data_IF_730307663177
#
_entry.id   IF_730307663177
#
_cell.length_a   1.000
_cell.length_b   1.000
_cell.length_c   1.000
_cell.angle_alpha   90.00
_cell.angle_beta   90.00
_cell.angle_gamma   90.00
#
_symmetry.space_group_name_H-M   'P 1'
#
loop_
_entity.id
_entity.type
_entity.pdbx_description
1 polymer ?
#
# COMPACT_ATOMS: atom_id res chain seq x y z
N UNK A 1 -18.75 -0.92 -2.86
CA UNK A 1 -18.81 -0.42 -1.70
C UNK A 1 -20.29 0.75 -1.26
N UNK A 2 -19.77 1.74 -2.59
CA UNK A 2 -20.97 3.03 -2.03
C UNK A 2 -22.11 2.68 -2.55
N UNK A 3 -22.51 1.85 -3.56
CA UNK A 3 -24.20 1.93 -3.55
C UNK A 3 -24.46 0.69 -2.38
N UNK A 4 -23.73 -0.47 -2.07
CA UNK A 4 -24.10 -1.42 -0.82
C UNK A 4 -23.87 -0.43 0.57
N UNK A 5 -23.78 0.72 0.60
CA UNK A 5 -23.06 1.28 1.61
C UNK A 5 -23.98 0.56 3.50
N UNK A 6 -25.48 0.44 3.14
CA UNK A 6 -25.87 0.32 4.27
C UNK A 6 -26.14 -0.76 4.89
N UNK A 7 -26.02 -2.18 3.88
CA UNK A 7 -25.23 -3.80 3.70
C UNK A 7 -24.51 -4.17 4.58
N UNK A 8 -23.19 -3.04 3.90
CA UNK A 8 -21.95 -3.41 4.45
C UNK A 8 -21.59 -3.04 5.73
N UNK A 9 -22.32 -2.11 6.27
CA UNK A 9 -22.22 -1.25 7.83
C UNK A 9 -23.19 -2.29 8.68
N UNK A 10 -24.33 -3.12 8.63
CA UNK A 10 -24.66 -4.27 8.66
C UNK A 10 -23.70 -5.22 9.23
N UNK A 11 -23.11 -5.76 7.92
CA UNK A 11 -22.65 -7.03 7.90
C UNK A 11 -21.19 -6.78 9.37
N UNK A 12 -21.11 -7.54 10.06
CA UNK A 12 -20.33 -7.51 10.86
C UNK A 12 -18.21 -7.37 10.39
N UNK A 13 -18.40 -8.25 9.90
CA UNK A 13 -17.28 -8.60 8.73
C UNK A 13 -17.40 -8.37 7.36
N UNK A 14 -16.14 -7.93 6.24
CA UNK A 14 -16.74 -8.01 4.82
C UNK A 14 -14.60 -8.61 4.48
N UNK A 15 -14.89 -9.83 3.83
CA UNK A 15 -13.56 -9.86 3.37
C UNK A 15 -13.88 -9.44 1.49
N UNK A 16 -12.57 -8.28 1.51
CA UNK A 16 -12.45 -8.21 0.08
C UNK A 16 -11.02 -8.30 -0.51
N UNK A 17 -10.97 -8.79 -1.78
CA UNK A 17 -10.24 -8.92 -2.91
C UNK A 17 -9.97 -7.85 -3.84
N UNK A 18 -9.33 -6.70 -3.62
CA UNK A 18 -9.57 -5.50 -5.09
C UNK A 18 -8.20 -6.29 -5.98
N UNK A 19 -8.90 -6.09 -7.28
CA UNK A 19 -7.80 -6.53 -8.10
C UNK A 19 -6.64 -5.56 -8.46
N UNK A 20 -7.27 -3.99 -8.50
CA UNK A 20 -6.37 -3.09 -8.41
C UNK A 20 -6.89 -1.87 -7.79
N UNK A 21 -5.49 -1.36 -8.22
CA UNK A 21 -5.86 0.21 -7.26
C UNK A 21 -6.00 0.07 -5.41
N UNK A 22 -5.14 -0.84 -5.16
CA UNK A 22 -4.76 -1.04 -3.54
C UNK A 22 -5.22 0.01 -2.67
N UNK A 23 -4.07 1.55 -3.02
CA UNK A 23 -3.92 2.18 -1.85
C UNK A 23 -4.75 3.48 -2.07
N UNK A 24 -5.43 3.17 -3.19
CA UNK A 24 -7.00 4.24 -3.45
C UNK A 24 -8.04 3.38 -2.53
N UNK A 25 -8.36 1.62 -2.15
CA UNK A 25 -9.01 1.09 -2.08
C UNK A 25 -8.93 1.02 0.08
N UNK A 26 -7.39 1.24 0.41
CA UNK A 26 -7.26 0.96 1.49
C UNK A 26 -7.60 2.38 1.92
N UNK A 27 -7.43 4.07 1.89
CA UNK A 27 -7.60 4.94 1.89
C UNK A 27 -9.12 5.35 1.77
N UNK A 28 -9.77 5.08 1.10
CA UNK A 28 -11.67 5.03 0.93
C UNK A 28 -11.52 4.07 2.24
N UNK A 29 -11.27 2.88 2.46
CA UNK A 29 -11.92 2.25 3.50
C UNK A 29 -11.59 3.05 4.79
N UNK A 30 -10.43 3.74 5.44
CA UNK A 30 -9.76 4.22 6.25
C UNK A 30 -10.90 5.72 6.37
N UNK A 31 -11.41 6.37 5.03
CA UNK A 31 -11.87 7.61 4.93
C UNK A 31 -13.76 7.23 5.74
N UNK A 32 -14.09 5.95 5.21
CA UNK A 32 -15.43 5.85 5.46
C UNK A 32 -15.68 4.65 6.67
N UNK A 33 -14.92 5.30 7.92
CA UNK A 33 -14.83 4.38 9.52
C UNK A 33 -14.65 2.77 9.09
N UNK A 34 -14.19 2.31 8.40
CA UNK A 34 -13.52 0.84 8.02
C UNK A 34 -12.40 0.44 8.53
N UNK A 35 -12.49 -0.68 9.31
CA UNK A 35 -10.93 -1.14 10.16
C UNK A 35 -10.46 -2.47 9.40
N UNK A 36 -9.41 -2.54 9.21
CA UNK A 36 -8.40 -3.42 8.85
C UNK A 36 -8.15 -4.27 9.97
N UNK A 37 -9.19 -5.74 9.64
CA UNK A 37 -8.21 -6.29 10.84
C UNK A 37 -7.33 -7.36 10.73
N UNK A 38 -6.77 -7.78 8.98
CA UNK A 38 -6.14 -8.98 8.89
C UNK A 38 -6.15 -8.64 6.94
N UNK A 39 -4.52 -8.55 6.74
CA UNK A 39 -4.15 -9.04 4.97
C UNK A 39 -3.32 -10.23 5.24
N UNK A 40 -4.03 -10.90 3.46
CA UNK A 40 -3.57 -11.56 3.17
C UNK A 40 -2.95 -11.93 1.50
N UNK A 41 -2.10 -12.15 1.86
CA UNK A 41 -1.84 -12.43 -0.08
C UNK A 41 -1.41 -14.12 -0.55
N UNK A 42 -1.82 -14.04 -2.21
CA UNK A 42 -1.82 -15.36 -2.15
C UNK A 42 -1.11 -15.24 -4.08
N UNK A 43 -0.20 -15.95 -4.30
CA UNK A 43 0.20 -16.09 -5.57
C UNK A 43 -0.36 -17.82 -6.32
N UNK A 44 -0.82 -16.92 -7.16
CA UNK A 44 -1.92 -18.57 -7.95
C UNK A 44 -1.51 -18.13 -9.32
N UNK A 45 -1.15 -19.34 -10.17
CA UNK A 45 -1.17 -19.30 -11.64
C UNK A 45 -0.67 -17.69 -12.32
N UNK A 46 0.33 -17.65 -11.96
CA UNK A 46 1.62 -16.69 -11.93
C UNK A 46 1.21 -14.70 -11.56
N UNK A 47 -0.11 -14.71 -10.63
CA UNK A 47 -1.00 -13.75 -10.46
C UNK A 47 -0.79 -13.59 -8.50
N UNK A 48 -1.02 -12.18 -8.23
CA UNK A 48 -0.79 -12.06 -7.28
C UNK A 48 -2.10 -11.37 -6.47
N UNK A 49 -2.97 -12.25 -5.88
CA UNK A 49 -4.34 -11.74 -4.98
C UNK A 49 -4.21 -10.98 -3.64
N UNK A 50 -4.01 -9.83 -3.13
CA UNK A 50 -4.12 -9.70 -1.88
C UNK A 50 -5.88 -9.49 -1.17
N UNK A 51 -5.56 -10.10 -0.12
CA UNK A 51 -7.20 -10.04 0.55
C UNK A 51 -6.81 -8.96 1.54
N UNK A 52 -7.79 -8.19 1.74
CA UNK A 52 -8.12 -7.39 3.49
C UNK A 52 -9.35 -8.08 4.10
N UNK A 53 -9.66 -8.07 5.49
CA UNK A 53 -10.76 -8.46 6.24
C UNK A 53 -10.72 -7.09 6.79
N UNK A 54 -12.27 -6.91 6.65
CA UNK A 54 -12.31 -5.47 7.34
C UNK A 54 -13.56 -5.26 8.28
N UNK A 55 -13.42 -4.64 9.15
CA UNK A 55 -15.19 -4.34 10.02
C UNK A 55 -15.27 -2.36 9.69
N UNK A 56 -16.71 -2.14 9.65
CA UNK A 56 -17.34 -1.33 9.89
C UNK A 56 -17.44 -0.68 11.74
N UNK A 57 -16.16 0.23 11.53
CA UNK A 57 -16.65 1.00 13.33
C UNK A 57 -17.04 2.25 12.89
N UNK A 58 -18.07 2.96 13.83
CA UNK A 58 -19.25 4.39 13.60
C UNK A 58 -18.27 5.07 14.19
N UNK A 59 -17.44 4.85 15.40
CA UNK A 59 -16.84 5.81 16.37
C UNK A 59 -14.83 5.75 15.87
N UNK A 60 -14.90 6.63 15.40
CA UNK A 60 -13.54 6.49 15.70
C UNK A 60 -12.71 6.68 16.91
N UNK A 61 -12.20 5.67 17.19
CA UNK A 61 -11.09 5.85 18.54
C UNK A 61 -9.88 6.98 17.72
N UNK A 62 -10.65 7.96 18.80
CA UNK A 62 -9.72 9.46 19.23
C UNK A 62 -8.23 9.14 19.45
N UNK A 63 -8.38 8.13 20.50
CA UNK A 63 -6.96 7.55 20.93
C UNK A 63 -5.91 7.41 19.63
N UNK A 64 -6.35 6.86 19.07
CA UNK A 64 -4.98 6.56 17.65
C UNK A 64 -4.35 7.85 17.35
N UNK A 65 -5.42 8.65 17.26
CA UNK A 65 -4.52 10.12 16.68
C UNK A 65 -3.58 11.05 17.79
N UNK A 66 -3.95 10.68 19.04
CA UNK A 66 -3.38 11.55 19.98
C UNK A 66 -1.89 11.06 20.04
N UNK A 67 -1.59 9.73 19.63
CA UNK A 67 -0.10 9.27 19.69
C UNK A 67 0.27 10.17 18.63
N UNK A 68 -0.24 11.11 17.35
CA UNK A 68 0.79 11.13 16.34
C UNK A 68 0.83 12.71 16.36
N UNK A 69 0.53 13.25 17.54
CA UNK A 69 0.51 14.67 17.52
C UNK A 69 2.03 15.53 18.36
N UNK A 70 2.82 14.39 18.73
CA UNK A 70 4.37 14.92 19.68
C UNK A 70 5.68 14.73 19.01
N UNK A 71 5.19 14.79 17.97
CA UNK A 71 6.66 14.38 16.92
C UNK A 71 6.58 15.49 15.40
N UNK A 72 7.09 16.64 15.80
CA UNK A 72 7.04 17.68 14.56
C UNK A 72 7.83 17.42 13.73
N UNK A 73 9.14 16.48 13.83
CA UNK A 73 9.91 16.28 12.96
C UNK A 73 10.00 15.06 12.37
N UNK A 74 8.86 14.56 12.04
CA UNK A 74 8.38 13.38 11.14
C UNK A 74 7.50 13.21 10.16
N UNK A 75 6.91 14.62 10.15
CA UNK A 75 5.86 14.42 9.04
C UNK A 75 5.85 14.08 7.37
N UNK A 76 7.11 14.11 6.93
CA UNK A 76 7.45 13.74 5.52
C UNK A 76 7.94 11.79 5.62
N UNK A 77 8.69 11.24 7.05
CA UNK A 77 9.11 10.39 7.46
C UNK A 77 7.30 9.83 7.58
N UNK A 78 6.48 10.37 7.89
CA UNK A 78 5.44 10.18 8.54
C UNK A 78 4.13 9.91 7.59
N UNK A 79 4.35 10.96 6.58
CA UNK A 79 3.58 10.57 4.93
C UNK A 79 4.46 9.51 4.08
N UNK A 80 5.66 9.09 4.02
CA UNK A 80 6.32 8.41 3.53
C UNK A 80 5.65 7.11 3.76
N UNK A 81 6.24 6.79 5.12
CA UNK A 81 5.56 5.34 6.10
C UNK A 81 4.20 4.94 5.47
N UNK A 82 2.93 5.99 5.58
CA UNK A 82 1.73 5.98 5.35
C UNK A 82 1.70 5.77 4.14
N UNK A 83 2.35 6.34 3.15
CA UNK A 83 2.22 5.98 1.44
C UNK A 83 2.63 4.15 1.62
N UNK A 84 3.66 3.93 1.86
CA UNK A 84 4.39 2.08 1.58
C UNK A 84 3.38 1.58 2.37
N UNK A 85 2.47 2.00 3.51
CA UNK A 85 1.55 1.09 4.10
C UNK A 85 0.29 1.43 2.92
N UNK A 86 -0.35 2.29 2.25
CA UNK A 86 -1.05 2.01 1.70
C UNK A 86 -1.20 1.09 0.36
N UNK A 87 0.32 1.01 -0.56
CA UNK A 87 0.25 0.71 -1.41
C UNK A 87 0.68 -1.03 -1.15
N UNK A 88 1.04 -1.31 -0.30
CA UNK A 88 1.05 -2.90 0.63
C UNK A 88 0.87 -3.03 0.98
N UNK A 89 0.10 -2.52 2.24
CA UNK A 89 -0.47 -3.38 3.43
C UNK A 89 0.40 -3.56 4.86
N UNK A 90 -0.53 -2.69 5.65
CA UNK A 90 0.44 -2.68 6.56
C UNK A 90 0.05 -4.14 7.73
N UNK A 91 -0.33 -4.97 7.59
CA UNK A 91 -0.37 -5.79 8.16
C UNK A 91 0.64 -6.95 7.60
N UNK A 92 0.68 -7.33 5.67
CA UNK A 92 1.57 -7.72 5.51
C UNK A 92 3.13 -7.32 5.29
N UNK A 93 3.38 -5.75 5.80
CA UNK A 93 4.94 -5.71 5.98
C UNK A 93 5.36 -6.25 7.34
N UNK A 94 4.08 -5.29 8.12
CA UNK A 94 4.29 -5.82 9.69
C UNK A 94 4.56 -7.59 10.10
N UNK A 95 4.03 -8.49 9.18
CA UNK A 95 3.88 -9.71 9.59
C UNK A 95 5.26 -10.37 8.96
N UNK A 96 6.04 -9.56 7.95
CA UNK A 96 7.00 -9.77 6.30
C UNK A 96 6.10 -10.75 5.93
N UNK A 97 4.85 -10.99 5.50
CA UNK A 97 4.48 -11.81 4.69
C UNK A 97 5.48 -12.37 3.40
N UNK A 98 5.32 -13.68 3.30
CA UNK A 98 6.82 -13.94 2.35
C UNK A 98 6.47 -14.00 0.84
N UNK A 99 4.69 -13.95 0.66
CA UNK A 99 4.60 -13.55 -1.06
C UNK A 99 4.62 -12.55 -1.33
N UNK A 100 4.35 -11.39 -0.25
CA UNK A 100 4.69 -9.69 -0.24
C UNK A 100 6.03 -9.71 -0.57
N UNK A 101 7.14 -10.24 -0.18
CA UNK A 101 8.29 -10.46 -0.14
C UNK A 101 8.68 -10.75 -1.51
N UNK A 102 8.44 -12.06 -1.88
CA UNK A 102 8.63 -12.13 -3.35
C UNK A 102 7.97 -11.22 -4.65
N UNK A 103 7.07 -10.56 -4.29
CA UNK A 103 6.46 -9.64 -5.26
C UNK A 103 6.72 -7.99 -5.16
N UNK A 104 7.80 -7.88 -4.08
CA UNK A 104 8.76 -6.80 -4.00
C UNK A 104 9.76 -6.73 -4.86
N UNK A 105 10.08 -8.03 -4.44
CA UNK A 105 11.37 -8.26 -4.92
C UNK A 105 11.32 -7.95 -6.97
N UNK A 106 10.36 -8.72 -7.04
CA UNK A 106 10.03 -8.91 -8.74
C UNK A 106 9.53 -7.23 -9.39
N UNK A 107 9.04 -6.52 -8.56
CA UNK A 107 8.34 -5.46 -8.92
C UNK A 107 9.66 -4.11 -8.84
N UNK A 108 10.71 -4.68 -7.77
CA UNK A 108 12.04 -3.58 -7.66
C UNK A 108 12.77 -4.50 -9.10
N UNK A 109 12.93 -5.65 -9.63
CA UNK A 109 13.58 -5.76 -11.04
C UNK A 109 12.81 -5.01 -12.31
N UNK A 110 11.54 -4.97 -12.26
CA UNK A 110 11.02 -4.18 -13.44
C UNK A 110 11.10 -2.80 -13.73
N UNK A 111 10.96 -2.03 -12.18
CA UNK A 111 11.33 -0.86 -12.12
C UNK A 111 12.81 -0.57 -12.44
N UNK A 112 14.20 -1.52 -11.77
CA UNK A 112 15.01 -1.38 -12.57
C UNK A 112 15.15 -1.67 -14.31
N UNK A 113 14.85 -2.25 -14.67
CA UNK A 113 14.78 -2.43 -16.50
C UNK A 113 14.36 -1.16 -16.90
N UNK A 114 13.09 -1.07 -16.25
CA UNK A 114 12.13 0.70 -16.79
C UNK A 114 13.18 1.86 -16.90
N UNK A 115 13.67 2.36 -15.64
CA UNK A 115 15.30 2.99 -15.55
C UNK A 115 15.96 3.12 -16.49
N UNK A 116 16.87 1.08 -16.74
CA UNK A 116 17.97 1.01 -17.74
C UNK A 116 17.17 1.34 -19.41
N UNK A 117 16.31 1.25 -19.39
CA UNK A 117 15.54 1.55 -20.78
C UNK A 117 15.19 3.56 -21.16
N UNK A 118 14.44 3.96 -19.96
CA UNK A 118 14.46 5.03 -19.94
C UNK A 118 16.10 6.09 -20.32
N UNK A 119 16.95 5.65 -19.41
CA UNK A 119 18.77 6.43 -19.62
C UNK A 119 19.26 6.02 -21.07
N UNK A 120 18.28 5.35 -21.81
CA UNK A 120 19.13 4.45 -23.45
C UNK A 120 18.41 5.57 -24.39
N UNK A 121 17.23 5.72 -23.72
CA UNK A 121 16.41 6.73 -24.76
C UNK A 121 17.07 8.54 -24.59
N UNK A 122 16.73 9.04 -25.90
CA UNK A 122 17.35 10.69 -25.93
C UNK A 122 16.42 11.18 -24.81
N UNK A 123 17.24 12.40 -24.25
CA UNK A 123 16.58 13.07 -23.28
C UNK A 123 15.32 13.98 -23.45
N UNK A 124 14.44 14.14 -22.75
CA UNK A 124 13.62 14.89 -23.48
C UNK A 124 12.53 14.94 -21.86
N UNK A 125 12.03 16.37 -21.74
CA UNK A 125 10.88 16.46 -20.33
C UNK A 125 10.21 15.18 -20.43
N UNK A 126 10.11 14.91 -21.51
CA UNK A 126 8.32 13.03 -21.05
C UNK A 126 9.28 12.64 -20.00
N UNK A 127 10.70 11.91 -20.86
CA UNK A 127 11.81 10.74 -20.29
C UNK A 127 11.87 11.16 -18.85
N UNK A 128 12.38 12.90 -18.47
CA UNK A 128 12.55 12.97 -17.31
C UNK A 128 11.34 12.89 -16.22
N UNK A 129 10.33 13.33 -16.62
CA UNK A 129 9.04 12.98 -16.38
C UNK A 129 8.93 11.70 -15.66
N UNK A 130 9.04 10.62 -16.62
CA UNK A 130 8.82 9.30 -16.11
C UNK A 130 9.70 8.63 -15.70
N UNK A 131 11.17 9.51 -15.71
CA UNK A 131 12.30 8.48 -14.52
C UNK A 131 11.56 9.19 -12.97
N UNK A 132 11.65 10.16 -12.80
CA UNK A 132 11.42 10.42 -11.38
C UNK A 132 10.09 9.78 -11.06
N UNK A 133 8.83 9.62 -11.75
CA UNK A 133 7.80 8.60 -11.55
C UNK A 133 8.01 7.18 -10.93
N UNK A 134 9.63 6.53 -11.94
CA UNK A 134 9.65 5.29 -11.28
C UNK A 134 10.45 5.45 -10.46
N UNK A 135 11.88 6.59 -10.15
CA UNK A 135 12.44 6.49 -9.36
C UNK A 135 11.38 7.04 -7.89
N UNK A 136 10.99 7.37 -7.86
CA UNK A 136 9.97 7.90 -6.24
C UNK A 136 8.66 5.86 -6.19
N UNK A 137 8.23 5.42 -7.36
CA UNK A 137 8.01 4.07 -6.79
C UNK A 137 8.70 3.18 -6.65
N UNK A 138 9.68 3.39 -6.79
CA UNK A 138 11.65 2.42 -6.46
C UNK A 138 11.86 2.70 -5.06
N UNK A 139 11.65 4.06 -4.94
CA UNK A 139 12.14 4.75 -3.12
C UNK A 139 11.09 3.74 -2.13
N UNK A 140 9.44 3.75 -2.34
CA UNK A 140 8.65 2.93 -1.72
C UNK A 140 8.77 1.38 -2.07
N UNK A 141 9.16 0.84 -2.96
CA UNK A 141 9.68 -0.72 -2.77
C UNK A 141 10.73 -0.77 -1.71
N UNK A 142 11.67 0.03 -1.98
CA UNK A 142 12.85 -0.02 -1.41
C UNK A 142 12.46 -0.15 0.43
N UNK A 143 11.72 0.75 0.44
CA UNK A 143 11.47 1.37 1.94
C UNK A 143 10.18 -0.32 2.33
N UNK A 144 9.70 -0.36 2.11
CA UNK A 144 8.93 -1.79 2.08
C UNK A 144 9.80 -2.98 2.02
N UNK A 145 10.54 -3.07 1.16
CA UNK A 145 11.69 -4.68 1.51
C UNK A 145 12.54 -4.24 2.90
N UNK A 146 12.77 -3.00 3.10
CA UNK A 146 13.33 -2.54 4.69
C UNK A 146 12.53 -3.34 5.75
N UNK A 147 11.28 -3.52 5.47
CA UNK A 147 10.42 -4.73 6.57
C UNK A 147 11.27 -5.75 6.92
N UNK A 148 12.04 -6.35 5.90
CA UNK A 148 11.87 -7.90 5.59
C UNK A 148 13.18 -7.94 6.00
N UNK A 149 14.35 -6.88 6.65
CA UNK A 149 16.16 -6.42 6.81
C UNK A 149 16.06 -6.85 8.35
N UNK A 150 15.18 -6.82 8.73
CA UNK A 150 15.10 -7.07 10.41
C UNK A 150 14.79 -8.23 11.39
#
# INVERSE_FOLDING_TARGET
LEEGKDICQAAGELILQPQSELCSVREYLAENGYVTEAERMVFEDGKYYPMMRVHYQAEKNEDADKTIKDMENSKEQKKSRYKVECLYGRYLLMEKNPVLHQYLVKERQVFENILDNLFKQPESEKIAVRMEEVKEALGYNEAALAYYRT
#
